data_IF_558222299633
#
_entry.id   IF_558222299633
#
_cell.length_a   1.000
_cell.length_b   1.000
_cell.length_c   1.000
_cell.angle_alpha   90.00
_cell.angle_beta   90.00
_cell.angle_gamma   90.00
#
_symmetry.space_group_name_H-M   'P 1'
#
loop_
_entity.id
_entity.type
_entity.pdbx_description
1 polymer ?
#
# COMPACT_ATOMS: atom_id res chain seq x y z
N UNK A 1 5.22 2.15 31.99
CA UNK A 1 6.03 2.33 33.36
C UNK A 1 5.95 1.22 34.36
N UNK A 2 7.29 0.64 34.83
CA UNK A 2 7.66 -0.15 35.43
C UNK A 2 7.20 0.43 37.13
N UNK A 3 6.37 -0.66 37.59
CA UNK A 3 5.76 -0.25 38.71
C UNK A 3 5.95 -0.97 39.96
N UNK A 4 6.40 -1.71 39.45
CA UNK A 4 7.17 -3.11 40.30
C UNK A 4 7.91 -3.83 39.32
N UNK A 5 8.74 -5.16 40.44
CA UNK A 5 10.38 -5.66 39.54
C UNK A 5 9.47 -6.15 38.39
N UNK A 6 8.54 -6.59 37.79
CA UNK A 6 7.97 -7.86 36.71
C UNK A 6 6.53 -7.32 36.69
N UNK A 7 6.03 -6.24 36.95
CA UNK A 7 5.01 -5.11 36.44
C UNK A 7 4.72 -4.00 35.78
N UNK A 8 4.08 -4.35 34.16
CA UNK A 8 4.46 -3.17 33.50
C UNK A 8 2.62 -2.79 33.13
N UNK A 9 2.43 -1.18 33.21
CA UNK A 9 1.32 -0.80 32.79
C UNK A 9 1.30 -0.20 31.42
N UNK A 10 -0.15 -0.68 31.02
CA UNK A 10 -0.66 -0.24 29.64
C UNK A 10 -1.46 0.34 29.50
N UNK A 11 -1.45 1.80 29.01
CA UNK A 11 -2.84 2.23 28.72
C UNK A 11 -3.13 2.71 27.19
N UNK A 12 -4.12 2.14 26.21
CA UNK A 12 -4.27 2.76 24.79
C UNK A 12 -5.78 3.39 24.86
N UNK A 13 -5.95 3.58 23.74
CA UNK A 13 -7.28 4.69 23.49
C UNK A 13 -7.17 4.87 22.12
N UNK A 14 -8.88 4.56 21.21
CA UNK A 14 -9.05 4.82 20.26
C UNK A 14 -10.42 5.74 20.16
N UNK A 15 -10.94 5.87 19.30
CA UNK A 15 -12.10 5.75 18.83
C UNK A 15 -13.13 5.01 18.49
N UNK A 16 -14.06 5.20 19.92
CA UNK A 16 -15.05 4.11 20.25
C UNK A 16 -16.31 3.90 19.27
N UNK A 17 -16.59 3.59 18.19
CA UNK A 17 -17.34 2.88 17.45
C UNK A 17 -18.56 1.93 18.11
N UNK A 18 -18.96 1.75 18.82
CA UNK A 18 -19.39 -0.16 19.21
C UNK A 18 -18.31 -1.12 18.99
N UNK A 19 -17.24 -1.19 18.81
CA UNK A 19 -15.98 -2.03 18.06
C UNK A 19 -15.32 -2.64 19.09
N UNK A 20 -14.18 -3.26 19.32
CA UNK A 20 -13.45 -3.86 20.19
C UNK A 20 -12.12 -3.34 20.05
N UNK A 21 -11.65 -2.91 20.63
CA UNK A 21 -9.81 -2.53 20.41
C UNK A 21 -8.76 -3.44 21.51
N UNK A 22 -7.77 -4.19 20.59
CA UNK A 22 -6.79 -4.69 21.02
C UNK A 22 -5.59 -4.77 21.39
N UNK A 23 -4.42 -4.90 21.88
CA UNK A 23 -3.45 -4.86 21.90
C UNK A 23 -2.49 -6.36 21.52
N UNK A 24 -1.72 -6.43 20.92
CA UNK A 24 -0.81 -8.05 21.09
C UNK A 24 0.10 -8.09 21.42
N UNK A 25 1.14 -8.86 21.43
CA UNK A 25 2.38 -8.68 21.87
C UNK A 25 2.83 -10.03 21.21
N UNK A 26 4.03 -9.68 20.04
CA UNK A 26 4.34 -10.29 19.24
C UNK A 26 5.73 -10.54 18.65
N UNK A 27 6.26 -11.66 18.56
CA UNK A 27 7.69 -11.39 18.67
C UNK A 27 8.48 -11.27 17.22
N UNK A 28 7.72 -11.17 16.28
CA UNK A 28 7.83 -10.63 14.43
C UNK A 28 7.07 -9.57 14.24
N UNK A 29 6.06 -9.08 15.00
CA UNK A 29 5.18 -7.84 14.46
C UNK A 29 4.27 -8.62 14.08
N UNK A 30 4.18 -9.60 13.18
CA UNK A 30 2.91 -10.19 12.65
C UNK A 30 1.51 -10.75 13.71
N UNK A 31 0.41 -11.11 13.14
CA UNK A 31 -0.83 -11.36 14.36
C UNK A 31 -0.50 -12.81 14.54
N UNK A 32 -0.19 -13.79 13.79
CA UNK A 32 -0.02 -15.19 13.76
C UNK A 32 0.96 -15.68 14.41
N UNK A 33 0.57 -16.32 15.95
CA UNK A 33 2.18 -16.92 16.58
C UNK A 33 1.65 -15.77 18.35
N UNK A 34 0.97 -14.44 17.71
CA UNK A 34 0.68 -13.42 19.11
C UNK A 34 0.25 -13.65 20.15
N UNK A 35 0.30 -13.00 21.30
CA UNK A 35 -0.91 -13.13 22.26
C UNK A 35 -1.60 -11.69 22.48
N UNK A 36 -2.67 -11.67 22.94
CA UNK A 36 -3.13 -10.45 22.96
C UNK A 36 -4.49 -10.17 23.98
N UNK A 37 -4.31 -8.85 24.57
CA UNK A 37 -5.36 -8.19 25.16
C UNK A 37 -6.35 -7.48 24.47
N UNK A 38 -7.73 -8.00 24.16
CA UNK A 38 -8.56 -7.64 23.88
C UNK A 38 -10.14 -6.70 24.68
N UNK A 39 -10.48 -5.77 24.50
CA UNK A 39 -12.02 -5.87 25.15
C UNK A 39 -12.50 -4.75 24.39
N UNK A 40 -14.20 -4.66 24.65
CA UNK A 40 -14.70 -3.94 24.24
C UNK A 40 -15.91 -3.66 25.61
N UNK A 41 -16.68 -2.07 25.17
CA UNK A 41 -18.10 -1.77 25.82
C UNK A 41 -19.28 -2.28 25.12
N UNK A 42 -20.23 -2.69 25.94
CA UNK A 42 -21.44 -3.41 25.30
C UNK A 42 -21.99 -2.14 25.31
N UNK A 43 -23.35 -2.67 24.49
CA UNK A 43 -24.69 -1.46 24.23
C UNK A 43 -24.98 -1.28 25.60
N UNK A 44 -24.93 -2.08 26.54
CA UNK A 44 -25.62 -2.04 27.77
C UNK A 44 -24.36 -1.46 29.06
N UNK A 45 -23.22 -1.19 28.55
CA UNK A 45 -22.95 -0.54 29.16
C UNK A 45 -21.76 -1.46 29.85
N UNK A 46 -21.65 -2.78 29.39
CA UNK A 46 -20.82 -3.89 29.98
C UNK A 46 -19.67 -3.96 29.77
N UNK A 47 -18.60 -3.77 30.35
CA UNK A 47 -17.37 -3.65 30.32
C UNK A 47 -16.39 -5.30 30.47
N UNK A 48 -15.43 -5.62 28.97
CA UNK A 48 -15.12 -6.86 28.88
C UNK A 48 -13.99 -6.64 28.37
N UNK A 49 -12.97 -7.50 28.84
CA UNK A 49 -11.53 -7.89 28.55
C UNK A 49 -11.34 -9.03 28.86
N UNK A 50 -10.59 -9.95 27.62
CA UNK A 50 -10.09 -10.98 27.40
C UNK A 50 -8.84 -10.67 27.13
N UNK A 51 -8.12 -11.76 27.53
CA UNK A 51 -6.42 -12.31 26.28
C UNK A 51 -7.00 -13.48 25.31
N UNK A 52 -6.35 -13.27 24.73
CA UNK A 52 -6.51 -14.66 23.20
C UNK A 52 -4.91 -14.73 22.47
N UNK A 53 -5.11 -15.80 22.46
CA UNK A 53 -3.95 -16.63 21.54
C UNK A 53 -4.48 -16.62 20.01
N UNK A 54 -3.36 -15.84 19.14
CA UNK A 54 -3.84 -15.89 17.64
C UNK A 54 -3.02 -16.74 17.10
N UNK A 55 -3.88 -17.80 16.49
CA UNK A 55 -3.68 -18.83 15.87
C UNK A 55 -3.62 -18.77 14.57
N UNK A 56 -4.18 -17.92 14.20
CA UNK A 56 -4.24 -18.12 12.50
C UNK A 56 -5.31 -16.60 12.33
N UNK A 57 -5.39 -16.46 11.16
CA UNK A 57 -6.24 -15.12 10.32
C UNK A 57 -7.31 -15.56 10.72
N UNK A 58 -8.46 -16.99 10.38
CA UNK A 58 -9.39 -17.25 10.55
C UNK A 58 -10.09 -17.01 12.66
N UNK A 59 -11.31 -16.49 12.29
CA UNK A 59 -12.07 -16.84 13.72
C UNK A 59 -11.54 -17.51 14.86
N UNK A 60 -11.92 -18.82 13.83
CA UNK A 60 -11.59 -20.45 14.65
C UNK A 60 -10.67 -20.30 15.52
N UNK A 61 -9.19 -19.87 14.89
CA UNK A 61 -7.94 -19.87 14.93
C UNK A 61 -7.37 -18.68 16.23
N UNK A 62 -8.60 -18.14 16.13
CA UNK A 62 -8.04 -16.56 17.48
C UNK A 62 -8.86 -17.31 18.88
N UNK A 63 -8.22 -17.85 19.61
CA UNK A 63 -8.88 -18.50 20.74
C UNK A 63 -8.99 -17.37 22.35
N UNK A 64 -10.03 -16.95 22.58
CA UNK A 64 -10.34 -16.60 23.54
C UNK A 64 -9.65 -17.28 25.36
N UNK A 65 -9.53 -16.22 25.87
CA UNK A 65 -8.83 -16.86 27.09
C UNK A 65 -7.49 -17.87 27.46
N UNK A 66 -6.63 -18.04 25.94
CA UNK A 66 -5.70 -18.34 25.70
C UNK A 66 -4.23 -17.56 25.58
N UNK A 67 -3.31 -17.97 25.18
CA UNK A 67 -1.89 -17.17 25.10
C UNK A 67 -1.04 -16.98 26.63
N UNK A 68 -0.07 -16.48 26.27
CA UNK A 68 1.23 -16.30 27.56
C UNK A 68 1.12 -14.91 28.12
N UNK A 69 0.18 -14.39 27.98
CA UNK A 69 0.01 -13.01 29.04
C UNK A 69 -0.32 -13.19 30.35
N UNK A 70 0.00 -12.80 31.35
CA UNK A 70 -0.26 -13.34 32.75
C UNK A 70 -0.55 -11.23 32.76
N UNK A 71 -2.10 -11.67 33.40
CA UNK A 71 -2.84 -9.97 34.03
C UNK A 71 -2.53 -9.86 35.01
N UNK A 72 -2.55 -8.72 35.64
CA UNK A 72 -2.45 -8.89 36.99
C UNK A 72 -4.08 -8.54 37.52
N UNK A 73 -4.41 -9.39 38.20
CA UNK A 73 -5.52 -9.87 38.81
C UNK A 73 -6.07 -8.41 39.16
N UNK A 74 -7.34 -7.99 38.78
CA UNK A 74 -8.61 -6.19 39.30
C UNK A 74 -7.55 -5.06 39.47
N UNK A 75 -6.85 -5.27 37.82
CA UNK A 75 -6.07 -4.11 37.74
C UNK A 75 -6.41 -3.60 36.58
N UNK A 76 -7.70 -4.19 35.24
CA UNK A 76 -7.75 -4.61 33.97
C UNK A 76 -9.32 -3.21 34.40
N UNK A 77 -9.05 -1.91 33.22
CA UNK A 77 -10.29 -1.45 33.14
C UNK A 77 -10.68 -1.38 32.05
N UNK A 78 -11.90 -1.22 31.75
CA UNK A 78 -12.04 -0.58 30.23
C UNK A 78 -13.21 0.31 30.28
N UNK A 79 -13.61 1.62 29.52
CA UNK A 79 -14.55 2.60 30.23
C UNK A 79 -14.38 2.96 28.34
N UNK A 80 -15.58 3.32 28.15
CA UNK A 80 -16.07 4.73 26.71
C UNK A 80 -16.71 5.55 26.74
N UNK A 81 -16.01 7.03 27.01
CA UNK A 81 -16.07 7.96 27.54
C UNK A 81 -16.00 8.89 25.89
N UNK A 82 -17.00 9.80 25.85
CA UNK A 82 -17.13 11.04 24.56
C UNK A 82 -16.29 10.79 22.96
N UNK A 83 -16.97 8.97 22.90
CA UNK A 83 -16.58 8.33 21.36
C UNK A 83 -15.26 8.25 21.78
N UNK A 84 -14.66 7.82 22.85
CA UNK A 84 -13.34 7.27 22.95
C UNK A 84 -13.26 6.31 23.67
N UNK A 85 -12.63 5.06 23.25
CA UNK A 85 -12.42 3.79 24.52
C UNK A 85 -10.91 3.82 24.67
N UNK A 86 -10.92 3.86 26.19
CA UNK A 86 -10.19 3.69 26.85
C UNK A 86 -9.88 2.16 27.62
N UNK A 87 -8.85 1.51 27.32
CA UNK A 87 -8.07 0.50 27.89
C UNK A 87 -7.27 0.29 28.70
N UNK A 88 -7.17 -0.14 29.90
CA UNK A 88 -5.90 -0.27 31.03
C UNK A 88 -5.61 -1.30 31.47
N UNK A 89 -4.68 -1.67 31.42
CA UNK A 89 -4.60 -3.36 32.13
C UNK A 89 -2.83 -3.34 32.62
N UNK A 90 -2.30 -4.62 33.22
CA UNK A 90 -0.76 -4.58 33.90
C UNK A 90 -0.54 -5.67 33.08
N UNK A 91 0.50 -6.18 32.71
CA UNK A 91 0.97 -7.41 32.80
C UNK A 91 2.12 -8.00 33.81
N UNK A 92 2.27 -8.87 34.51
CA UNK A 92 3.52 -9.87 35.08
C UNK A 92 3.94 -10.52 34.03
N UNK A 93 5.49 -10.13 34.27
CA UNK A 93 6.38 -10.49 32.90
C UNK A 93 7.51 -9.71 32.91
N UNK A 94 9.08 -10.49 32.95
CA UNK A 94 10.12 -9.78 33.57
C UNK A 94 10.45 -8.83 32.40
N UNK A 95 9.73 -9.35 30.70
CA UNK A 95 9.92 -8.36 29.54
C UNK A 95 9.05 -8.40 28.82
N UNK A 96 7.89 -7.34 28.42
CA UNK A 96 7.10 -7.09 27.29
C UNK A 96 7.61 -7.43 26.00
N UNK A 97 6.65 -8.05 25.08
CA UNK A 97 8.07 -8.04 24.04
C UNK A 97 7.74 -6.29 23.12
N UNK A 98 8.69 -6.34 22.70
CA UNK A 98 9.37 -4.82 22.17
C UNK A 98 8.76 -4.59 20.63
N UNK A 99 7.71 -5.51 20.13
CA UNK A 99 7.01 -5.81 18.56
C UNK A 99 5.46 -5.66 19.51
N UNK A 100 4.82 -4.53 19.18
CA UNK A 100 3.54 -4.29 19.77
C UNK A 100 2.67 -4.63 18.59
N UNK A 101 1.17 -5.27 18.49
CA UNK A 101 0.29 -4.68 17.74
C UNK A 101 -0.88 -4.08 18.33
N UNK A 102 -1.40 -3.41 17.10
CA UNK A 102 -2.83 -2.62 17.51
C UNK A 102 -3.58 -3.01 16.73
N UNK A 103 -4.98 -3.21 17.15
CA UNK A 103 -6.02 -3.75 16.27
C UNK A 103 -7.76 -2.67 17.23
N UNK A 104 -8.52 -2.19 15.51
CA UNK A 104 -9.77 -2.00 16.15
C UNK A 104 -10.69 -2.76 15.39
N UNK A 105 -11.72 -3.36 15.97
CA UNK A 105 -13.03 -4.16 14.97
C UNK A 105 -14.15 -3.39 14.47
N UNK A 106 -14.17 -3.89 13.59
CA UNK A 106 -15.69 -3.39 12.48
C UNK A 106 -16.81 -2.49 13.27
N UNK A 107 -16.96 -1.52 12.86
CA UNK A 107 -18.25 -0.62 13.83
C UNK A 107 -19.46 -0.99 14.11
N UNK A 108 -20.04 -1.55 15.35
CA UNK A 108 -21.38 -1.74 15.70
C UNK A 108 -20.99 -3.60 15.59
N UNK A 109 -20.06 -3.58 15.77
CA UNK A 109 -20.15 -5.27 15.31
C UNK A 109 -19.16 -5.35 16.90
N UNK A 110 -19.65 -5.80 17.97
CA UNK A 110 -19.19 -6.44 19.25
C UNK A 110 -18.56 -8.08 19.73
N UNK A 111 -17.93 -8.39 19.71
CA UNK A 111 -18.01 -9.79 19.79
C UNK A 111 -18.98 -10.37 20.74
N UNK A 112 -19.90 -11.64 20.52
CA UNK A 112 -20.70 -12.61 21.06
C UNK A 112 -20.63 -12.71 22.68
N UNK A 113 -21.19 -12.71 24.05
CA UNK A 113 -20.62 -13.01 24.92
C UNK A 113 -20.72 -14.92 24.97
N UNK A 114 -21.88 -15.54 24.18
CA UNK A 114 -21.36 -16.80 24.15
C UNK A 114 -19.81 -17.28 24.05
N UNK A 115 -19.32 -17.14 22.88
CA UNK A 115 -17.69 -17.64 22.36
C UNK A 115 -16.37 -16.58 22.10
N UNK A 116 -17.19 -15.49 22.45
CA UNK A 116 -16.19 -14.15 22.30
C UNK A 116 -15.56 -13.87 21.47
N UNK A 117 -16.18 -14.83 20.40
CA UNK A 117 -15.11 -14.57 19.01
C UNK A 117 -14.70 -13.45 18.44
N UNK A 118 -13.56 -13.27 17.85
CA UNK A 118 -13.42 -11.60 17.12
C UNK A 118 -13.54 -11.93 16.04
N UNK A 119 -14.61 -10.76 15.79
CA UNK A 119 -14.39 -10.50 13.87
C UNK A 119 -12.91 -9.94 13.02
N UNK A 120 -13.08 -9.86 12.32
CA UNK A 120 -11.69 -9.01 11.24
C UNK A 120 -11.37 -8.06 11.12
N UNK A 121 -10.85 -7.47 12.00
CA UNK A 121 -10.78 -5.77 12.16
C UNK A 121 -10.35 -4.83 11.28
N UNK A 122 -10.90 -3.40 11.35
CA UNK A 122 -10.56 -2.48 10.21
C UNK A 122 -9.38 -1.95 10.36
N UNK A 123 -9.25 -1.54 11.34
CA UNK A 123 -7.51 -1.04 11.06
C UNK A 123 -6.46 -1.57 12.82
N UNK A 124 -5.52 -2.26 11.52
CA UNK A 124 -4.15 -2.30 12.36
C UNK A 124 -3.04 -1.96 12.26
N UNK A 125 -1.99 -2.08 12.81
CA UNK A 125 -0.71 -1.57 12.74
C UNK A 125 0.31 -2.21 13.71
N UNK A 126 1.43 -2.69 13.57
CA UNK A 126 2.66 -2.90 14.18
C UNK A 126 3.62 -2.13 14.29
N UNK A 127 3.89 -1.93 15.44
CA UNK A 127 4.76 -1.01 16.10
C UNK A 127 6.04 -1.49 16.99
N UNK A 128 7.50 -1.02 16.97
CA UNK A 128 8.24 -1.86 17.75
C UNK A 128 8.52 -0.80 19.31
N UNK A 129 8.80 -0.75 20.60
CA UNK A 129 8.40 0.06 21.34
C UNK A 129 9.56 -0.27 22.25
N UNK A 130 10.40 0.54 22.62
CA UNK A 130 11.70 0.78 23.30
C UNK A 130 11.13 1.00 24.79
N UNK A 131 11.11 0.05 25.53
CA UNK A 131 10.75 0.09 26.69
C UNK A 131 11.81 0.89 27.54
N UNK A 132 13.15 0.77 27.60
CA UNK A 132 13.62 1.74 28.38
C UNK A 132 14.03 2.91 27.95
N UNK A 133 13.92 3.23 26.43
CA UNK A 133 13.67 4.81 25.83
C UNK A 133 12.71 5.49 26.54
N UNK A 134 11.43 4.77 26.04
CA UNK A 134 9.95 4.97 25.97
C UNK A 134 9.65 5.69 24.23
N UNK A 135 10.56 5.32 23.18
CA UNK A 135 10.51 5.27 22.02
C UNK A 135 9.99 4.49 21.33
N UNK A 136 8.82 5.21 20.24
CA UNK A 136 8.45 3.93 19.38
C UNK A 136 8.57 4.37 18.26
N UNK A 137 8.78 3.16 17.42
CA UNK A 137 9.24 3.25 15.75
C UNK A 137 7.91 2.35 15.28
N UNK A 138 6.98 3.21 14.16
CA UNK A 138 6.26 1.96 13.35
C UNK A 138 7.01 2.07 12.29
N UNK A 139 7.54 0.98 12.16
CA UNK A 139 8.37 0.49 10.53
C UNK A 139 7.08 -0.27 10.01
N UNK A 140 6.57 0.32 9.60
CA UNK A 140 5.87 -0.32 7.88
C UNK A 140 6.55 -1.46 7.19
N UNK A 141 5.89 -2.75 7.57
CA UNK A 141 6.75 -3.56 6.78
C UNK A 141 7.05 -3.46 5.73
N UNK A 142 8.50 -3.68 5.08
CA UNK A 142 9.06 -4.15 3.71
C UNK A 142 8.65 -2.31 2.70
N UNK A 143 8.57 -1.24 3.80
CA UNK A 143 8.57 0.17 3.58
C UNK A 143 9.45 0.30 2.18
N UNK A 144 10.48 -0.22 2.19
CA UNK A 144 12.10 0.55 0.90
C UNK A 144 11.33 -0.52 -0.27
N UNK A 145 10.53 -1.41 0.05
CA UNK A 145 10.18 -2.37 -1.42
C UNK A 145 8.30 -1.78 -1.83
N UNK A 146 7.92 -1.24 -1.21
CA UNK A 146 6.84 -0.13 -1.33
C UNK A 146 7.29 0.68 -1.95
N UNK A 147 8.05 1.89 -1.59
CA UNK A 147 8.93 2.99 -2.43
C UNK A 147 9.48 2.85 -3.32
N UNK A 148 10.42 1.32 -3.63
CA UNK A 148 10.79 0.87 -5.05
C UNK A 148 9.96 0.61 -5.88
N UNK A 149 9.33 -0.16 -5.27
CA UNK A 149 7.89 -0.22 -6.28
C UNK A 149 7.30 1.45 -6.99
N UNK A 150 6.81 2.14 -6.11
CA UNK A 150 6.26 3.11 -6.39
C UNK A 150 6.95 4.17 -7.30
N UNK A 151 8.59 4.43 -6.97
CA UNK A 151 9.58 4.82 -7.92
C UNK A 151 9.64 4.44 -9.03
N UNK A 152 9.63 3.03 -8.95
CA UNK A 152 9.98 2.39 -10.37
C UNK A 152 9.05 2.71 -11.57
N UNK A 153 7.73 2.23 -11.36
CA UNK A 153 6.99 2.62 -11.79
C UNK A 153 6.13 4.09 -12.06
N UNK A 154 6.31 5.11 -11.38
CA UNK A 154 6.20 6.35 -11.06
C UNK A 154 7.28 6.97 -12.80
N UNK A 155 8.73 6.64 -12.50
CA UNK A 155 9.80 6.85 -13.41
C UNK A 155 9.75 6.43 -14.68
N UNK A 156 9.32 4.93 -14.93
CA UNK A 156 9.53 3.82 -16.40
C UNK A 156 7.86 4.87 -16.67
N UNK A 157 6.56 4.10 -16.35
CA UNK A 157 5.41 4.36 -16.82
C UNK A 157 5.21 5.62 -16.67
N UNK A 158 5.19 6.20 -15.54
CA UNK A 158 4.57 8.00 -15.67
C UNK A 158 5.65 9.03 -16.62
N UNK A 159 6.92 8.60 -16.31
CA UNK A 159 7.60 9.86 -16.46
C UNK A 159 8.35 9.11 -18.33
N UNK A 160 9.35 8.69 -18.00
CA UNK A 160 9.81 7.97 -19.27
C UNK A 160 9.24 7.52 -20.94
N UNK A 161 8.24 7.04 -20.33
CA UNK A 161 6.86 6.57 -21.60
C UNK A 161 6.39 8.01 -22.01
N UNK A 162 5.87 8.76 -21.51
CA UNK A 162 5.55 10.42 -21.84
C UNK A 162 6.31 10.70 -22.67
N UNK A 163 7.86 10.74 -21.89
CA UNK A 163 9.31 11.52 -22.62
C UNK A 163 9.32 10.74 -24.00
N UNK A 164 9.12 9.66 -24.12
CA UNK A 164 9.55 9.14 -25.37
C UNK A 164 8.25 9.15 -26.24
N UNK A 165 7.08 9.26 -25.94
CA UNK A 165 6.22 9.63 -26.99
C UNK A 165 6.65 11.40 -27.46
N UNK A 166 6.52 12.20 -26.48
CA UNK A 166 6.70 13.69 -27.04
C UNK A 166 8.16 13.52 -28.34
N UNK A 167 9.19 13.10 -27.60
CA UNK A 167 10.71 12.41 -28.94
C UNK A 167 9.59 12.15 -29.79
N UNK A 168 9.40 11.04 -29.81
CA UNK A 168 8.65 9.91 -31.28
C UNK A 168 7.66 11.54 -32.54
N UNK A 169 6.73 12.16 -31.47
CA UNK A 169 6.45 13.06 -32.13
C UNK A 169 6.74 13.95 -32.88
N UNK A 170 7.44 14.59 -31.84
CA UNK A 170 8.23 16.24 -32.03
C UNK A 170 9.76 16.35 -33.09
N UNK A 171 10.55 15.47 -32.75
CA UNK A 171 11.72 15.38 -33.27
C UNK A 171 12.02 14.35 -34.87
N UNK A 172 10.79 13.96 -35.02
CA UNK A 172 10.13 13.30 -36.50
C UNK A 172 11.14 13.14 -37.50
N UNK A 173 11.27 15.04 -37.63
CA UNK A 173 12.14 15.45 -38.91
C UNK A 173 13.58 15.37 -39.11
N UNK A 174 14.28 14.69 -37.58
CA UNK A 174 15.68 14.56 -37.43
C UNK A 174 15.87 12.89 -37.31
N UNK A 175 15.88 12.43 -38.53
CA UNK A 175 16.20 11.11 -39.20
C UNK A 175 17.21 10.33 -38.95
N UNK A 176 17.63 9.59 -38.40
CA UNK A 176 17.58 8.68 -38.06
C UNK A 176 17.27 8.77 -35.95
N UNK A 177 17.49 9.88 -35.51
CA UNK A 177 18.11 10.34 -34.11
C UNK A 177 16.86 10.13 -33.51
N UNK A 178 15.48 10.98 -34.05
CA UNK A 178 14.36 10.69 -33.21
C UNK A 178 13.72 9.02 -32.81
N UNK A 179 14.06 8.01 -34.09
CA UNK A 179 14.19 6.84 -33.81
C UNK A 179 14.71 6.44 -32.66
N UNK A 180 15.81 6.27 -32.72
CA UNK A 180 16.79 5.92 -32.08
C UNK A 180 16.63 6.28 -30.36
N UNK A 181 16.28 7.65 -30.38
CA UNK A 181 16.04 7.89 -28.89
C UNK A 181 14.54 7.60 -28.70
N UNK A 182 13.83 7.51 -29.25
CA UNK A 182 12.82 7.09 -28.61
C UNK A 182 12.73 5.74 -28.65
N UNK A 183 13.72 4.70 -29.19
CA UNK A 183 13.47 2.99 -28.93
C UNK A 183 14.36 2.89 -27.79
N UNK A 184 15.26 4.06 -27.47
CA UNK A 184 15.94 3.77 -26.27
C UNK A 184 15.57 4.02 -25.16
N UNK A 185 14.69 5.04 -25.20
CA UNK A 185 13.57 5.71 -24.03
C UNK A 185 13.06 4.40 -23.84
N UNK A 186 11.57 4.25 -24.50
CA UNK A 186 11.01 3.57 -24.35
C UNK A 186 11.71 2.15 -23.75
N UNK A 187 12.88 0.92 -24.68
CA UNK A 187 13.23 0.03 -23.97
C UNK A 187 13.47 0.21 -22.44
N UNK A 188 13.90 1.28 -21.81
CA UNK A 188 14.73 1.64 -20.67
C UNK A 188 13.28 1.64 -19.72
N UNK A 189 12.67 2.52 -19.87
CA UNK A 189 11.25 2.57 -19.38
C UNK A 189 10.61 1.20 -18.96
N UNK A 190 10.39 0.81 -20.00
CA UNK A 190 9.66 -0.81 -20.20
C UNK A 190 10.70 -1.76 -19.23
N UNK A 191 11.92 -1.74 -19.59
CA UNK A 191 13.06 -2.71 -18.52
C UNK A 191 12.26 -2.16 -17.02
N UNK A 192 12.90 -0.88 -16.69
CA UNK A 192 12.57 -0.27 -15.63
C UNK A 192 11.05 -0.67 -15.14
N UNK A 193 10.01 -0.16 -15.73
CA UNK A 193 8.80 -0.71 -15.29
C UNK A 193 8.45 -2.10 -14.93
N UNK A 194 9.15 -3.18 -16.07
CA UNK A 194 8.99 -4.55 -15.57
C UNK A 194 9.12 -5.26 -14.19
N UNK A 195 10.62 -4.63 -14.05
CA UNK A 195 11.15 -4.59 -12.80
C UNK A 195 10.43 -3.92 -11.70
N UNK A 196 9.64 -3.26 -11.50
CA UNK A 196 8.33 -2.42 -10.97
C UNK A 196 7.61 -2.90 -10.94
N UNK A 197 7.24 -3.48 -11.97
CA UNK A 197 5.39 -4.63 -11.15
C UNK A 197 6.21 -5.69 -10.69
N UNK A 198 7.54 -6.42 -11.18
CA UNK A 198 7.68 -7.75 -10.24
C UNK A 198 8.14 -6.94 -8.92
N UNK A 199 8.47 -5.97 -8.36
CA UNK A 199 8.80 -5.89 -6.98
C UNK A 199 7.57 -5.63 -6.38
N UNK A 200 6.24 -5.55 -7.28
CA UNK A 200 4.99 -5.23 -6.97
C UNK A 200 3.89 -6.18 -6.26
N UNK A 201 4.16 -7.64 -7.43
CA UNK A 201 4.22 -8.96 -6.89
C UNK A 201 4.55 -9.84 -5.37
N UNK A 202 5.80 -8.89 -5.29
CA UNK A 202 6.81 -9.47 -4.57
C UNK A 202 6.30 -9.15 -2.80
N UNK A 203 6.18 -7.28 -3.38
CA UNK A 203 5.80 -6.55 -2.17
C UNK A 203 3.91 -7.15 -1.46
N UNK A 204 2.76 -7.64 -2.81
CA UNK A 204 1.47 -8.48 -2.40
C UNK A 204 1.79 -9.10 -1.51
N UNK A 205 2.56 -10.79 -2.07
CA UNK A 205 3.31 -11.49 -0.85
C UNK A 205 3.45 -11.61 0.31
N UNK A 206 4.55 -10.46 0.12
CA UNK A 206 5.16 -10.11 1.07
C UNK A 206 3.97 -9.72 2.25
N UNK A 207 3.15 -8.88 1.99
CA UNK A 207 2.12 -7.76 2.75
C UNK A 207 0.68 -8.62 3.01
N UNK A 208 0.62 -9.92 2.46
CA UNK A 208 -0.64 -10.62 2.68
C UNK A 208 -2.13 -9.83 2.55
N UNK A 209 -1.67 -8.55 1.90
CA UNK A 209 -2.50 -7.30 1.22
C UNK A 209 -3.82 -7.60 0.05
N UNK A 210 -4.19 -7.86 -0.13
CA UNK A 210 -5.24 -7.80 -1.68
C UNK A 210 -5.50 -6.40 -2.44
N UNK A 211 -4.54 -6.24 -3.29
CA UNK A 211 -4.94 -5.08 -3.96
C UNK A 211 -4.98 -4.96 -5.39
N UNK A 212 -6.57 -6.34 -5.63
CA UNK A 212 -6.65 -6.48 -7.09
C UNK A 212 -7.10 -5.80 -7.88
N UNK A 213 -7.58 -4.92 -7.72
CA UNK A 213 -7.68 -3.85 -8.74
C UNK A 213 -6.69 -2.81 -9.61
N UNK A 214 -5.65 -2.74 -8.19
CA UNK A 214 -4.55 -1.81 -8.61
C UNK A 214 -3.60 -2.81 -9.56
N UNK A 215 -3.14 -3.94 -9.17
CA UNK A 215 -2.60 -5.38 -9.46
C UNK A 215 -3.30 -5.46 -11.10
N UNK A 216 -4.58 -5.91 -11.13
CA UNK A 216 -5.16 -6.21 -12.55
C UNK A 216 -5.09 -4.66 -13.58
N UNK A 217 -5.24 -3.51 -12.81
CA UNK A 217 -4.72 -2.53 -14.11
C UNK A 217 -3.40 -2.78 -14.00
N UNK A 218 -2.46 -2.80 -13.08
CA UNK A 218 -1.11 -2.97 -13.84
C UNK A 218 -0.69 -3.98 -14.73
N UNK A 219 -1.00 -5.02 -14.65
CA UNK A 219 -0.86 -6.49 -15.58
C UNK A 219 -1.43 -6.09 -16.30
N UNK A 220 -2.72 -5.03 -17.15
CA UNK A 220 -3.23 -4.62 -18.07
C UNK A 220 -2.18 -3.83 -18.73
N UNK A 221 -1.85 -3.04 -17.96
CA UNK A 221 -0.78 -2.12 -18.50
C UNK A 221 0.42 -2.25 -18.81
N UNK A 222 0.64 -3.11 -18.34
CA UNK A 222 2.14 -4.87 -18.23
C UNK A 222 2.06 -5.01 -20.12
N UNK A 223 0.76 -5.47 -19.87
CA UNK A 223 0.22 -6.38 -21.08
C UNK A 223 -0.15 -5.11 -22.70
N UNK A 224 -0.34 -4.30 -22.62
CA UNK A 224 -0.24 -2.92 -23.08
C UNK A 224 1.08 -2.80 -24.09
N UNK A 225 2.06 -2.75 -22.73
CA UNK A 225 3.54 -2.79 -22.96
C UNK A 225 3.94 -3.55 -23.59
N UNK A 226 4.28 -4.81 -23.80
CA UNK A 226 4.88 -6.28 -24.26
C UNK A 226 4.13 -6.05 -25.44
N UNK A 227 2.83 -5.63 -26.08
CA UNK A 227 2.10 -5.54 -27.19
C UNK A 227 2.95 -3.79 -28.05
N UNK A 228 2.76 -3.12 -27.29
CA UNK A 228 4.06 -1.83 -28.15
C UNK A 228 5.80 -2.80 -28.45
N UNK A 229 6.20 -3.44 -27.21
CA UNK A 229 7.40 -4.32 -27.78
C UNK A 229 7.52 -4.74 -28.97
N UNK A 230 6.38 -6.01 -29.26
CA UNK A 230 5.64 -6.26 -30.14
C UNK A 230 5.82 -5.78 -31.43
N UNK A 231 4.92 -4.33 -31.17
CA UNK A 231 5.01 -3.39 -32.48
C UNK A 231 6.43 -2.93 -33.02
N UNK A 232 7.44 -2.94 -32.05
CA UNK A 232 8.50 -2.29 -32.52
C UNK A 232 9.34 -3.39 -33.32
N UNK A 233 8.89 -4.69 -32.77
CA UNK A 233 9.44 -5.73 -33.81
C UNK A 233 9.26 -5.97 -34.91
N UNK A 234 7.65 -6.15 -34.90
CA UNK A 234 6.74 -6.36 -35.97
C UNK A 234 6.91 -4.99 -37.10
N UNK A 235 8.00 -4.03 -37.10
CA UNK A 235 7.58 -2.64 -37.60
C UNK A 235 7.91 -2.79 -39.52
N UNK A 236 6.84 -2.51 -39.77
CA UNK A 236 6.48 -3.00 -41.29
C UNK A 236 7.64 -1.91 -42.12
N UNK A 237 8.46 -2.30 -43.48
CA UNK A 237 9.18 -1.16 -44.17
C UNK A 237 8.03 0.11 -44.05
N UNK A 238 8.92 1.04 -44.52
CA UNK A 238 8.28 2.36 -45.06
C UNK A 238 7.34 2.15 -46.13
N UNK A 239 7.26 1.71 -47.04
CA UNK A 239 6.87 1.60 -48.04
C UNK A 239 5.71 0.64 -47.80
N UNK A 240 5.37 -0.11 -47.49
CA UNK A 240 4.61 -0.90 -46.93
C UNK A 240 3.30 -0.41 -46.64
N UNK A 241 1.94 -0.82 -47.43
CA UNK A 241 1.15 -0.23 -47.29
C UNK A 241 0.27 -1.02 -45.95
N UNK A 242 0.75 -1.86 -44.88
CA UNK A 242 0.23 -2.50 -43.71
C UNK A 242 0.92 -1.12 -42.70
N UNK A 243 1.93 -0.23 -43.13
CA UNK A 243 2.26 0.37 -42.29
C UNK A 243 1.31 1.67 -41.73
N UNK A 244 0.10 1.66 -42.50
CA UNK A 244 -0.71 2.50 -42.31
C UNK A 244 -1.59 2.26 -40.82
N UNK A 245 -1.71 0.69 -40.91
CA UNK A 245 -2.45 -0.20 -39.62
C UNK A 245 -1.91 -0.37 -38.68
N UNK A 246 -0.60 -0.68 -38.52
CA UNK A 246 0.47 -0.62 -37.47
C UNK A 246 0.41 0.64 -36.91
N UNK A 247 1.07 1.75 -38.00
CA UNK A 247 0.99 3.33 -37.51
C UNK A 247 -0.23 3.17 -36.41
N UNK A 248 -1.41 3.00 -36.70
CA UNK A 248 -2.80 3.41 -35.96
C UNK A 248 -3.15 2.76 -34.90
N UNK A 249 -2.30 1.77 -34.66
CA UNK A 249 -2.19 0.41 -33.41
C UNK A 249 -0.99 0.85 -32.50
N UNK A 250 -0.07 1.45 -33.28
CA UNK A 250 1.17 2.02 -32.08
C UNK A 250 0.26 3.06 -31.42
N UNK A 251 0.32 4.10 -32.15
CA UNK A 251 0.28 5.13 -31.59
C UNK A 251 -1.30 5.06 -30.66
N UNK A 252 -2.73 4.57 -31.27
CA UNK A 252 -3.50 4.59 -30.43
C UNK A 252 -3.29 3.64 -28.95
N UNK A 253 -2.74 2.43 -28.85
CA UNK A 253 -2.58 1.59 -27.49
C UNK A 253 -1.38 2.60 -26.97
N UNK A 254 -0.76 3.26 -27.58
CA UNK A 254 0.46 3.71 -26.64
C UNK A 254 -0.22 4.85 -26.03
N UNK A 255 -1.10 5.55 -26.53
CA UNK A 255 -1.66 6.90 -25.87
C UNK A 255 -2.85 6.38 -24.80
N UNK A 256 -3.14 5.23 -24.88
CA UNK A 256 -4.36 4.54 -23.73
C UNK A 256 -2.83 3.72 -23.14
N UNK A 257 -1.90 3.41 -22.98
CA UNK A 257 -1.26 2.82 -22.30
C UNK A 257 -0.94 4.14 -21.31
N UNK A 258 -0.27 5.11 -21.64
CA UNK A 258 -0.18 6.18 -21.09
C UNK A 258 -1.13 6.82 -20.04
N UNK A 259 -2.70 6.74 -19.99
CA UNK A 259 -3.55 7.22 -19.09
C UNK A 259 -3.79 6.46 -18.59
N UNK A 260 -4.06 5.15 -18.60
CA UNK A 260 -4.22 4.22 -18.36
C UNK A 260 -3.02 4.50 -16.64
N UNK A 261 -1.86 4.30 -16.83
CA UNK A 261 -0.71 4.20 -16.57
C UNK A 261 -0.49 5.52 -15.53
N UNK A 262 -1.21 6.58 -15.88
CA UNK A 262 -1.31 8.33 -15.11
C UNK A 262 -1.96 7.76 -14.05
N UNK A 263 -3.30 7.06 -14.20
CA UNK A 263 -4.54 6.50 -13.51
C UNK A 263 -3.93 5.84 -12.52
N UNK A 264 -3.46 4.54 -12.60
CA UNK A 264 -3.05 3.59 -11.77
C UNK A 264 -1.93 4.19 -10.99
N UNK A 265 -1.30 5.16 -11.15
CA UNK A 265 -0.09 5.49 -10.32
C UNK A 265 -0.75 6.39 -9.14
N UNK A 266 -2.01 7.53 -9.60
CA UNK A 266 -2.65 7.96 -8.60
C UNK A 266 -3.36 7.15 -7.48
N UNK A 267 -3.93 6.05 -8.35
CA UNK A 267 -4.28 4.88 -7.50
C UNK A 267 -3.55 4.39 -6.35
N UNK A 268 -1.80 3.61 -7.00
CA UNK A 268 -1.32 3.23 -6.17
C UNK A 268 -0.48 4.30 -4.78
N UNK A 269 -0.11 5.85 -5.51
CA UNK A 269 -0.39 7.02 -4.15
C UNK A 269 -1.52 6.84 -3.42
N UNK A 270 -2.45 6.33 -3.75
CA UNK A 270 -3.32 6.80 -2.71
C UNK A 270 -3.46 5.48 -1.69
N UNK A 271 -3.48 4.11 -2.56
CA UNK A 271 -3.23 3.08 -1.47
C UNK A 271 -1.85 2.51 -0.96
N UNK A 272 -1.04 3.32 -1.18
CA UNK A 272 0.31 3.80 -0.70
C UNK A 272 0.42 4.42 0.53
N UNK A 273 -0.73 5.19 0.66
CA UNK A 273 -0.56 6.41 1.66
C UNK A 273 -0.01 7.30 1.91
N UNK A 274 0.72 7.42 0.47
CA UNK A 274 2.09 8.23 0.47
C UNK A 274 2.24 9.90 0.76
N UNK A 275 0.34 10.43 0.76
CA UNK A 275 0.40 11.77 0.99
C UNK A 275 -0.11 12.58 0.17
N UNK A 276 -0.67 13.70 0.13
CA UNK A 276 -1.16 14.24 -0.75
C UNK A 276 0.09 15.07 -1.43
N UNK A 277 1.33 15.26 -1.15
CA UNK A 277 2.50 15.25 -1.83
C UNK A 277 2.84 15.13 -2.95
N UNK A 278 2.84 13.77 -2.90
CA UNK A 278 3.00 12.75 -3.73
C UNK A 278 2.24 12.95 -4.93
N UNK A 279 0.82 13.12 -4.91
CA UNK A 279 -0.30 13.42 -5.46
C UNK A 279 -0.16 14.59 -6.47
N UNK A 280 0.35 15.72 -5.33
CA UNK A 280 0.62 17.18 -6.37
C UNK A 280 2.02 17.17 -7.12
N UNK A 281 2.56 16.05 -6.59
CA UNK A 281 4.14 16.37 -7.60
C UNK A 281 3.77 15.41 -8.67
N UNK A 282 2.93 14.89 -8.80
CA UNK A 282 2.39 13.54 -10.10
C UNK A 282 2.12 14.57 -10.62
N UNK A 283 1.13 15.10 -10.33
CA UNK A 283 -0.07 16.29 -11.02
C UNK A 283 0.75 17.09 -11.83
N UNK A 284 1.70 17.69 -11.05
CA UNK A 284 2.41 18.75 -11.72
C UNK A 284 3.03 18.41 -12.90
N UNK A 285 3.89 17.61 -12.66
CA UNK A 285 4.87 16.79 -13.55
C UNK A 285 4.10 16.51 -14.88
N UNK A 286 2.68 15.89 -14.80
CA UNK A 286 1.61 15.73 -15.91
C UNK A 286 1.10 16.56 -16.95
N UNK A 287 1.12 17.94 -15.93
CA UNK A 287 0.99 19.31 -16.37
C UNK A 287 1.80 19.67 -17.08
N UNK A 288 3.36 19.61 -16.62
CA UNK A 288 4.44 20.33 -17.42
C UNK A 288 4.06 19.36 -18.52
N UNK A 289 4.28 18.12 -18.61
CA UNK A 289 4.10 17.26 -20.09
C UNK A 289 3.15 18.02 -21.12
N UNK A 290 1.74 18.15 -20.47
CA UNK A 290 0.83 18.46 -21.29
C UNK A 290 0.62 20.16 -22.09
N UNK A 291 1.65 21.19 -20.92
CA UNK A 291 2.30 22.34 -21.66
C UNK A 291 3.19 21.85 -22.89
N UNK A 292 3.93 21.40 -22.51
CA UNK A 292 5.05 20.79 -22.99
C UNK A 292 4.39 20.59 -24.84
N UNK A 293 3.96 19.18 -24.31
CA UNK A 293 3.20 19.33 -26.11
C UNK A 293 2.59 20.16 -26.51
N UNK A 294 1.24 20.93 -25.87
CA UNK A 294 0.55 21.70 -26.39
C UNK A 294 1.59 23.01 -27.05
N UNK A 295 3.23 23.33 -26.03
CA UNK A 295 3.49 24.54 -27.06
C UNK A 295 4.76 23.83 -28.49
N UNK A 296 4.75 22.44 -28.45
CA UNK A 296 5.42 21.95 -29.55
C UNK A 296 4.20 21.19 -30.73
N UNK A 297 3.20 21.32 -30.37
CA UNK A 297 1.90 21.49 -31.09
C UNK A 297 1.89 22.81 -32.10
N UNK A 298 1.76 23.30 -31.42
CA UNK A 298 1.79 25.28 -31.90
C UNK A 298 3.13 25.33 -32.46
N UNK A 299 4.06 25.18 -32.12
CA UNK A 299 5.20 25.62 -33.12
C UNK A 299 5.31 24.86 -34.28
N UNK A 300 5.06 24.05 -33.98
CA UNK A 300 4.91 22.61 -35.40
C UNK A 300 4.28 22.87 -36.34
N UNK A 301 2.94 23.67 -36.14
CA UNK A 301 1.80 24.15 -36.72
C UNK A 301 2.15 25.23 -37.54
N UNK A 302 2.87 26.49 -36.79
CA UNK A 302 3.30 27.77 -37.80
C UNK A 302 4.48 27.29 -38.08
N UNK A 303 5.09 26.37 -38.13
CA UNK A 303 6.28 26.03 -39.48
C UNK A 303 6.41 25.24 -40.18
N UNK A 304 4.73 24.91 -40.38
CA UNK A 304 4.50 24.06 -41.41
C UNK A 304 3.81 25.40 -42.61
#
# INVERSE_FOLDING_TARGET
>A
MQTDTKVWSFVLSAPSSNSFIGMGFSRDGKMVGSSAIVGWVSNDGTSTMKRYFLGGESPAEVIPDQGNLELVNLTSSIVAENSIIYMAFQLNTDMPSNRVIYSLGPNGRLPSPVNYQLSQHREHTSTFLDYYSGQSESKSPYANLRKTHGLLNMFSWGILIPVGAIVARYLRQYDPIWFYSHTTIQSLAFLLGFAGIVCGFVLEDRLAVDVDRHKTLGIFILVLGCLQVIAFLARPGKESKVRKYWNWYHYTLGRVLILLAAGNIFYGIHLGDAGTVWNVGFAVTLLVFFATAVILEIRMWMTK
#
